data_IF_709778459074
#
_entry.id   IF_709778459074
#
_cell.length_a   1.000
_cell.length_b   1.000
_cell.length_c   1.000
_cell.angle_alpha   90.00
_cell.angle_beta   90.00
_cell.angle_gamma   90.00
#
_symmetry.space_group_name_H-M   'P 1'
#
loop_
_entity.id
_entity.type
_entity.pdbx_description
1 polymer ?
#
# COMPACT_ATOMS: atom_id res chain seq x y z
N UNK A 1 34.57 -8.40 2.38
CA UNK A 1 35.54 -7.26 2.47
C UNK A 1 34.86 -6.20 2.17
N UNK A 2 35.29 -5.21 0.95
CA UNK A 2 34.42 -4.16 0.42
C UNK A 2 33.29 -4.24 0.78
N UNK A 3 32.27 -5.06 0.11
CA UNK A 3 31.15 -5.13 -0.38
C UNK A 3 30.39 -5.50 1.12
N UNK A 4 30.65 -5.84 2.39
CA UNK A 4 30.56 -5.87 3.55
C UNK A 4 30.42 -4.78 4.34
N UNK A 5 31.03 -3.85 4.23
CA UNK A 5 31.40 -2.38 4.85
C UNK A 5 30.44 -1.89 4.20
N UNK A 6 29.74 -1.80 2.80
CA UNK A 6 28.74 -0.97 2.79
C UNK A 6 27.70 -0.10 2.69
N UNK A 7 26.97 -1.16 3.39
CA UNK A 7 25.88 -1.14 4.48
C UNK A 7 26.04 -0.25 5.78
N UNK A 8 26.59 -0.82 6.56
CA UNK A 8 27.15 -0.28 7.52
C UNK A 8 27.05 1.57 7.51
N UNK A 9 28.38 1.33 6.50
CA UNK A 9 28.89 3.16 6.29
C UNK A 9 27.46 3.54 5.58
N UNK A 10 26.58 2.76 4.46
CA UNK A 10 25.24 3.48 4.28
C UNK A 10 24.24 3.80 5.23
N UNK A 11 24.34 3.07 6.33
CA UNK A 11 23.72 3.09 7.54
C UNK A 11 23.92 4.47 8.25
N UNK A 12 25.40 4.20 8.33
CA UNK A 12 25.80 5.46 9.54
C UNK A 12 25.91 7.16 8.58
N UNK A 13 25.74 7.33 7.21
CA UNK A 13 25.74 8.29 6.11
C UNK A 13 24.21 9.00 6.70
N UNK A 14 23.29 7.71 6.60
CA UNK A 14 21.91 7.72 6.79
C UNK A 14 21.90 8.55 7.69
N UNK A 15 21.94 7.93 9.05
CA UNK A 15 21.99 8.47 10.57
C UNK A 15 22.06 9.73 10.82
N UNK A 16 23.20 10.45 9.66
CA UNK A 16 23.51 11.70 10.44
C UNK A 16 22.66 12.81 9.33
N UNK A 17 21.59 11.93 8.13
CA UNK A 17 20.47 12.69 7.86
C UNK A 17 18.78 12.67 8.49
N UNK A 18 18.95 11.50 9.32
CA UNK A 18 17.82 11.73 10.41
C UNK A 18 17.61 13.28 11.35
N UNK A 19 16.14 13.44 10.81
CA UNK A 19 15.33 14.93 11.53
C UNK A 19 15.75 14.23 13.04
N UNK A 20 15.73 14.82 13.90
CA UNK A 20 15.59 14.72 15.47
C UNK A 20 14.12 14.18 15.86
N UNK A 21 13.66 13.39 16.96
CA UNK A 21 12.69 12.72 16.89
C UNK A 21 11.49 13.81 17.30
N UNK A 22 12.28 14.76 17.97
CA UNK A 22 11.15 15.67 18.24
C UNK A 22 10.71 16.88 16.47
N UNK A 23 11.63 16.87 15.94
CA UNK A 23 11.61 17.58 14.10
C UNK A 23 10.84 16.73 13.69
N UNK A 24 10.58 15.67 13.62
CA UNK A 24 9.82 14.57 12.57
C UNK A 24 8.71 14.57 13.18
N UNK A 25 8.37 14.10 14.80
CA UNK A 25 6.87 14.81 15.05
C UNK A 25 6.44 16.00 14.91
N UNK A 26 7.36 17.19 15.20
CA UNK A 26 6.63 18.13 14.88
C UNK A 26 6.77 18.71 13.49
N UNK A 27 7.13 18.20 12.62
CA UNK A 27 7.18 18.22 11.02
C UNK A 27 5.99 17.22 10.46
N UNK A 28 5.59 15.98 11.41
CA UNK A 28 4.34 15.43 10.91
C UNK A 28 2.99 15.87 11.30
N UNK A 29 3.08 16.84 12.77
CA UNK A 29 2.17 17.74 13.06
C UNK A 29 1.63 18.83 12.06
N UNK A 30 2.52 19.61 11.83
CA UNK A 30 2.69 20.59 10.77
C UNK A 30 1.69 20.06 9.39
N UNK A 31 2.36 18.88 8.60
CA UNK A 31 2.30 18.40 7.18
C UNK A 31 0.32 17.41 7.72
N UNK A 32 0.20 17.08 8.78
CA UNK A 32 -0.67 16.83 8.94
C UNK A 32 -2.44 17.90 9.04
N UNK A 33 -2.10 18.84 9.93
CA UNK A 33 -2.76 19.58 10.06
C UNK A 33 -2.76 20.65 8.58
N UNK A 34 -1.73 21.22 7.80
CA UNK A 34 -1.87 21.69 6.64
C UNK A 34 -2.74 20.68 5.67
N UNK A 35 -2.72 19.10 5.49
CA UNK A 35 -2.84 18.16 4.83
C UNK A 35 -4.64 18.44 4.87
N UNK A 36 -4.65 18.07 6.45
CA UNK A 36 -6.87 18.09 6.65
C UNK A 36 -7.22 19.39 6.17
N UNK A 37 -6.66 20.67 6.64
CA UNK A 37 -6.83 21.74 5.86
C UNK A 37 -6.75 22.17 4.51
N UNK A 38 -6.24 21.40 4.11
CA UNK A 38 -6.01 21.31 2.18
C UNK A 38 -7.70 20.41 1.65
N UNK A 39 -7.64 18.97 2.57
CA UNK A 39 -8.63 18.30 1.96
C UNK A 39 -10.17 19.33 2.65
N UNK A 40 -10.28 20.15 3.47
CA UNK A 40 -11.72 20.62 4.02
C UNK A 40 -11.79 21.53 2.92
N UNK A 41 -10.19 22.35 2.15
CA UNK A 41 -10.62 23.15 1.29
C UNK A 41 -11.93 22.40 -0.07
N UNK A 42 -11.43 21.68 -0.20
CA UNK A 42 -12.03 20.60 -1.26
C UNK A 42 -13.61 20.26 -1.31
N UNK A 43 -14.23 20.60 0.04
CA UNK A 43 -15.52 20.67 0.72
C UNK A 43 -16.29 19.46 0.37
N UNK A 44 -15.32 18.29 0.60
CA UNK A 44 -16.04 16.99 0.29
C UNK A 44 -16.74 16.58 1.31
N UNK A 45 -17.47 15.96 1.08
CA UNK A 45 -18.65 15.14 2.05
C UNK A 45 -17.89 14.82 3.34
N UNK A 46 -18.53 15.34 4.44
CA UNK A 46 -18.10 14.84 5.57
C UNK A 46 -17.02 13.15 5.64
N UNK A 47 -18.26 12.03 5.61
CA UNK A 47 -17.19 10.59 5.31
C UNK A 47 -16.41 10.48 4.30
N UNK A 48 -16.59 11.25 3.03
CA UNK A 48 -15.37 10.94 1.96
C UNK A 48 -14.20 12.06 2.91
N UNK A 49 -14.37 12.92 3.50
CA UNK A 49 -12.93 13.88 4.00
C UNK A 49 -12.44 13.16 5.04
N UNK A 50 -13.01 12.28 5.90
CA UNK A 50 -12.38 11.49 6.83
C UNK A 50 -11.51 10.46 6.70
N UNK A 51 -12.18 9.96 5.33
CA UNK A 51 -11.45 8.38 4.82
C UNK A 51 -10.33 8.59 3.89
N UNK A 52 -10.20 10.47 2.99
CA UNK A 52 -8.87 10.56 2.26
C UNK A 52 -8.41 11.03 3.29
N UNK A 53 -8.65 11.74 4.68
CA UNK A 53 -7.74 12.12 5.82
C UNK A 53 -7.12 11.34 6.36
N UNK A 54 -7.70 9.78 6.56
CA UNK A 54 -7.25 8.87 7.38
C UNK A 54 -6.19 7.93 6.08
N UNK A 55 -6.23 8.14 4.81
CA UNK A 55 -5.19 7.54 4.22
C UNK A 55 -4.04 8.27 4.25
N UNK A 56 -4.15 10.25 3.92
CA UNK A 56 -3.13 11.19 3.92
C UNK A 56 -2.61 10.67 4.99
N UNK A 57 -2.78 10.58 6.08
CA UNK A 57 -2.26 10.64 7.36
C UNK A 57 -1.38 9.11 7.55
N UNK A 58 -1.85 7.96 6.98
CA UNK A 58 -0.98 6.73 6.80
C UNK A 58 -0.15 7.01 5.82
N UNK A 59 -0.32 7.25 4.97
CA UNK A 59 0.77 7.68 3.81
C UNK A 59 2.05 8.57 4.22
N UNK A 60 1.75 9.49 4.87
CA UNK A 60 2.56 10.60 5.11
C UNK A 60 3.28 9.93 6.47
N UNK A 61 3.01 9.05 7.50
CA UNK A 61 3.52 8.58 8.62
C UNK A 61 4.97 7.92 8.23
N UNK A 62 4.87 7.22 6.98
CA UNK A 62 6.56 5.99 7.07
C UNK A 62 7.30 7.59 6.42
N UNK A 63 6.92 8.29 5.83
CA UNK A 63 7.50 9.27 5.20
C UNK A 63 8.38 10.36 6.00
N UNK A 64 7.83 11.00 7.46
CA UNK A 64 8.58 11.46 8.35
C UNK A 64 8.95 10.72 9.65
N UNK A 65 8.39 9.90 9.99
CA UNK A 65 8.27 8.87 10.83
C UNK A 65 9.55 7.90 10.44
N UNK A 66 10.95 8.27 11.29
CA UNK A 66 11.86 6.79 11.15
C UNK A 66 12.20 6.46 12.46
N UNK A 67 11.27 6.67 13.72
CA UNK A 67 11.94 5.91 14.63
C UNK A 67 10.97 4.70 15.15
N UNK A 68 12.43 4.03 15.57
CA UNK A 68 11.63 2.21 15.60
C UNK A 68 11.87 1.94 16.98
N UNK A 69 10.45 1.94 17.76
CA UNK A 69 10.15 1.96 18.49
C UNK A 69 8.69 0.98 18.90
N UNK A 70 8.35 0.58 19.93
CA UNK A 70 6.89 -0.37 20.37
C UNK A 70 5.72 0.68 20.00
N UNK A 71 5.69 1.91 20.27
CA UNK A 71 4.63 2.69 19.77
C UNK A 71 4.31 3.04 18.56
N UNK A 72 5.85 4.14 18.44
CA UNK A 72 5.83 3.89 16.53
C UNK A 72 5.34 3.26 15.69
N UNK A 73 5.86 1.78 16.01
CA UNK A 73 5.17 0.20 15.17
C UNK A 73 4.03 0.20 15.54
N UNK A 74 3.19 0.18 16.19
CA UNK A 74 1.49 0.05 16.70
C UNK A 74 0.75 0.80 16.27
N UNK A 75 1.52 2.25 15.71
CA UNK A 75 0.90 3.41 15.51
C UNK A 75 0.94 2.73 14.04
N UNK A 76 1.80 2.21 13.07
CA UNK A 76 2.28 2.41 11.67
C UNK A 76 1.03 1.20 11.64
N UNK A 77 0.89 0.31 11.98
CA UNK A 77 0.10 -0.92 12.17
C UNK A 77 -1.66 -0.21 12.15
N UNK A 78 -1.80 0.60 13.03
CA UNK A 78 -3.08 1.21 12.91
C UNK A 78 -3.36 2.03 11.82
N UNK A 79 -2.29 2.74 11.30
CA UNK A 79 -3.02 3.43 10.32
C UNK A 79 -2.78 2.85 9.26
N UNK A 80 -2.32 1.66 9.02
CA UNK A 80 -1.87 0.70 8.04
C UNK A 80 -3.32 0.37 7.99
N UNK A 81 -4.19 -0.27 8.85
CA UNK A 81 -4.90 -1.15 9.23
C UNK A 81 -5.96 -0.04 8.96
N UNK A 82 -6.17 0.89 9.20
CA UNK A 82 -7.68 2.38 8.98
C UNK A 82 -7.63 2.90 7.87
N UNK A 83 -6.24 3.00 7.23
CA UNK A 83 -5.93 3.23 5.19
C UNK A 83 -6.96 1.93 4.67
N UNK A 84 -6.44 0.84 5.12
CA UNK A 84 -7.19 -0.03 4.14
C UNK A 84 -8.61 -0.37 4.36
N UNK A 85 -9.07 -0.43 5.64
CA UNK A 85 -10.39 -0.26 5.80
C UNK A 85 -11.34 0.60 5.42
N UNK A 86 -10.34 2.00 5.81
CA UNK A 86 -11.15 3.08 4.77
C UNK A 86 -11.79 2.59 3.57
N UNK A 87 -10.20 2.43 2.52
CA UNK A 87 -11.01 1.96 1.61
C UNK A 87 -11.87 1.09 1.37
N UNK A 88 -11.54 0.24 1.57
CA UNK A 88 -12.74 -1.46 1.97
C UNK A 88 -14.03 -0.78 1.79
N UNK A 89 -14.33 0.18 3.16
CA UNK A 89 -15.57 0.41 3.36
C UNK A 89 -15.78 1.79 2.15
N UNK A 90 -15.05 2.51 1.49
CA UNK A 90 -15.49 3.32 0.64
C UNK A 90 -16.16 2.19 -0.45
N UNK A 91 -14.95 1.45 -0.90
CA UNK A 91 -15.24 0.49 -1.88
C UNK A 91 -17.01 -0.12 -2.04
N UNK A 92 -17.11 -0.84 -0.85
CA UNK A 92 -18.14 -1.10 -0.85
C UNK A 92 -19.49 -0.61 0.00
N UNK A 93 -19.58 0.64 0.46
CA UNK A 93 -20.63 1.27 0.67
C UNK A 93 -20.55 2.40 -0.47
N UNK A 94 -19.54 2.59 -1.07
CA UNK A 94 -20.15 3.39 -2.52
C UNK A 94 -21.17 2.89 -3.80
N UNK A 95 -20.33 1.51 -4.03
CA UNK A 95 -20.50 0.87 -5.02
C UNK A 95 -21.50 -0.53 -4.90
N UNK A 96 -20.79 -1.51 -3.73
CA UNK A 96 -21.37 -2.55 -3.66
C UNK A 96 -22.64 -2.53 -3.31
N UNK A 97 -22.83 -2.04 -2.09
CA UNK A 97 -24.15 -1.90 -1.27
C UNK A 97 -25.50 -1.06 -2.25
N UNK A 98 -25.20 -0.41 -2.98
CA UNK A 98 -25.97 0.53 -4.00
C UNK A 98 -26.65 -0.33 -4.78
N UNK A 99 -25.78 -1.16 -5.44
CA UNK A 99 -25.70 -2.07 -6.33
C UNK A 99 -26.66 -3.19 -6.30
N UNK A 100 -26.27 -4.05 -4.97
CA UNK A 100 -27.26 -5.23 -4.27
C UNK A 100 -28.82 -4.36 -3.96
N UNK A 101 -28.72 -3.04 -3.55
CA UNK A 101 -29.99 -2.70 -3.64
C UNK A 101 -30.93 -1.88 -4.82
N UNK A 102 -30.30 -2.25 -5.68
CA UNK A 102 -30.85 -1.81 -7.18
C UNK A 102 -30.59 0.05 -7.33
N UNK A 103 -30.06 0.51 -6.25
CA UNK A 103 -30.59 1.82 -6.82
C UNK A 103 -28.93 2.60 -7.25
N UNK A 104 -27.72 1.84 -7.79
CA UNK A 104 -27.16 1.51 -9.24
C UNK A 104 -26.55 0.31 -9.47
N UNK A 105 -25.79 0.65 -11.34
CA UNK A 105 -25.58 -0.23 -11.84
C UNK A 105 -24.18 -0.97 -10.92
N UNK A 106 -24.60 -2.23 -11.08
CA UNK A 106 -22.89 -3.30 -10.44
C UNK A 106 -21.72 -2.65 -11.55
N UNK A 107 -20.82 -2.39 -10.80
CA UNK A 107 -19.32 -2.21 -11.37
C UNK A 107 -19.25 -3.36 -12.27
N UNK A 108 -18.41 -3.04 -13.38
CA UNK A 108 -18.07 -4.42 -14.44
C UNK A 108 -17.24 -4.68 -14.11
N UNK A 109 -16.91 -6.39 -14.28
CA UNK A 109 -15.96 -6.88 -13.74
C UNK A 109 -14.53 -6.92 -13.66
N UNK A 110 -14.29 -6.26 -14.72
CA UNK A 110 -13.34 -5.55 -15.23
C UNK A 110 -12.77 -4.49 -14.18
N UNK A 111 -13.85 -3.69 -14.14
CA UNK A 111 -13.72 -2.15 -12.82
C UNK A 111 -13.22 -2.88 -11.45
N UNK A 112 -13.81 -3.90 -11.30
CA UNK A 112 -13.54 -4.71 -9.93
C UNK A 112 -12.09 -5.29 -9.69
N UNK A 113 -11.79 -5.84 -10.86
CA UNK A 113 -10.70 -6.17 -10.96
C UNK A 113 -9.65 -5.55 -11.12
N UNK A 114 -9.59 -4.19 -11.66
CA UNK A 114 -8.56 -2.86 -11.90
C UNK A 114 -8.51 -2.63 -9.92
N UNK A 115 -9.63 -2.56 -9.45
CA UNK A 115 -9.46 -2.40 -7.71
C UNK A 115 -9.09 -3.25 -7.03
N UNK A 116 -9.12 -4.60 -7.34
CA UNK A 116 -8.38 -5.54 -6.32
C UNK A 116 -6.46 -5.23 -6.94
N UNK A 117 -6.55 -5.63 -7.96
CA UNK A 117 -4.98 -4.82 -8.71
C UNK A 117 -4.46 -4.28 -7.80
N UNK A 118 -4.88 -2.56 -7.87
CA UNK A 118 -4.95 -1.80 -7.38
C UNK A 118 -4.75 -1.68 -5.47
N UNK A 119 -5.69 -2.29 -4.89
CA UNK A 119 -5.44 -2.88 -3.17
C UNK A 119 -4.51 -3.49 -3.06
N UNK A 120 -3.78 -4.02 -4.05
CA UNK A 120 -2.97 -5.34 -3.55
C UNK A 120 -1.68 -4.81 -3.81
N UNK A 121 -1.64 -4.05 -4.80
CA UNK A 121 -0.25 -3.06 -4.73
C UNK A 121 0.00 -1.99 -4.16
N UNK A 122 -1.57 -1.38 -3.49
CA UNK A 122 -1.30 -0.67 -2.43
C UNK A 122 -1.75 -1.06 -0.55
N UNK A 123 -1.41 -2.00 -0.90
CA UNK A 123 -1.66 -2.64 0.40
C UNK A 123 -0.04 -3.79 0.53
N UNK A 124 0.17 -4.13 -0.34
CA UNK A 124 1.70 -4.28 -0.12
C UNK A 124 2.53 -3.35 0.19
N UNK A 125 2.97 -1.96 -0.81
CA UNK A 125 3.62 -0.83 -0.59
C UNK A 125 2.99 -0.70 0.50
N UNK A 126 2.17 -0.03 1.23
CA UNK A 126 1.85 -0.12 2.34
C UNK A 126 2.24 -0.81 3.53
N UNK A 127 2.12 -1.87 3.39
CA UNK A 127 3.13 -2.88 4.65
C UNK A 127 4.70 -2.80 4.62
N UNK A 128 5.47 -2.83 3.51
CA UNK A 128 6.20 -2.16 3.27
C UNK A 128 6.94 -1.33 4.01
N UNK A 129 6.22 -0.22 3.39
CA UNK A 129 6.28 1.25 4.29
C UNK A 129 6.10 1.27 5.90
N UNK A 130 4.95 0.89 5.95
CA UNK A 130 4.48 1.10 7.46
C UNK A 130 5.56 -0.12 8.62
N UNK A 131 5.16 -1.41 7.76
CA UNK A 131 5.57 -2.34 8.93
C UNK A 131 6.79 -3.38 8.46
N UNK A 132 7.84 -2.24 7.98
CA UNK A 132 9.02 -2.92 7.35
C UNK A 132 10.01 -4.06 8.37
N UNK A 133 9.86 -3.84 9.16
CA UNK A 133 10.34 -5.12 10.42
C UNK A 133 9.82 -6.26 10.45
N UNK A 134 8.57 -6.40 9.90
CA UNK A 134 7.85 -7.43 9.88
C UNK A 134 6.72 -7.60 8.32
N UNK A 135 7.45 -6.95 7.66
CA UNK A 135 8.01 -7.68 6.37
C UNK A 135 8.04 -9.04 6.21
N UNK A 136 7.91 -10.23 6.30
CA UNK A 136 8.70 -10.91 5.53
C UNK A 136 9.87 -11.41 5.51
N UNK A 137 10.78 -11.45 7.18
CA UNK A 137 12.02 -10.69 7.10
C UNK A 137 12.91 -11.97 5.83
N UNK A 138 12.36 -13.49 6.61
CA UNK A 138 13.31 -14.41 6.30
C UNK A 138 12.05 -14.84 4.69
N UNK A 139 13.16 -15.76 3.85
CA UNK A 139 12.41 -16.58 2.70
C UNK A 139 12.19 -17.54 3.08
N UNK A 140 11.21 -17.89 3.97
CA UNK A 140 10.56 -19.34 4.78
C UNK A 140 9.50 -19.36 3.16
N UNK A 141 9.31 -20.97 3.60
CA UNK A 141 7.97 -21.57 2.84
C UNK A 141 6.74 -20.82 2.90
N UNK A 142 6.43 -19.85 4.01
CA UNK A 142 5.21 -18.89 4.09
C UNK A 142 5.25 -17.79 3.40
N UNK A 143 6.35 -16.88 3.23
CA UNK A 143 6.34 -15.83 2.51
C UNK A 143 6.67 -16.61 0.54
N UNK A 144 7.17 -17.44 0.58
CA UNK A 144 6.76 -18.26 -1.07
C UNK A 144 5.23 -18.37 -0.97
N UNK A 145 4.79 -19.06 -0.26
CA UNK A 145 3.04 -19.23 -0.31
C UNK A 145 2.19 -18.02 -0.69
N UNK A 146 2.83 -17.06 0.52
CA UNK A 146 2.15 -15.93 -0.03
C UNK A 146 2.18 -15.42 -1.00
N UNK A 147 3.04 -14.96 -1.25
CA UNK A 147 3.71 -14.44 -2.35
C UNK A 147 2.76 -15.13 -3.97
N UNK A 148 3.23 -16.20 -3.70
CA UNK A 148 2.30 -17.13 -4.90
C UNK A 148 0.82 -16.83 -5.17
N UNK A 149 0.39 -16.95 -3.63
CA UNK A 149 -1.29 -16.26 -3.38
C UNK A 149 -1.46 -15.16 -4.34
N UNK A 150 -0.70 -13.93 -3.86
CA UNK A 150 -0.45 -12.98 -4.51
C UNK A 150 -0.38 -12.55 -5.39
N UNK A 151 0.06 -13.34 -6.37
CA UNK A 151 0.80 -13.46 -7.88
C UNK A 151 -0.56 -13.92 -8.22
N UNK A 152 -1.03 -14.89 -7.97
CA UNK A 152 -2.08 -15.26 -8.76
C UNK A 152 -3.09 -14.47 -8.90
N UNK A 153 -3.71 -14.05 -7.52
CA UNK A 153 -4.84 -13.07 -7.75
C UNK A 153 -4.63 -11.65 -8.22
N UNK A 154 -3.46 -11.61 -8.49
CA UNK A 154 -2.67 -9.89 -9.33
C UNK A 154 -2.97 -10.41 -10.90
N UNK A 155 -2.87 -11.90 -11.24
CA UNK A 155 -2.20 -12.24 -12.34
C UNK A 155 -3.71 -12.79 -13.01
N UNK A 156 -4.71 -13.23 -12.48
CA UNK A 156 -6.08 -13.51 -12.52
C UNK A 156 -7.04 -12.04 -12.83
N UNK A 157 -6.63 -11.18 -11.41
CA UNK A 157 -7.31 -9.66 -12.19
C UNK A 157 -6.81 -9.27 -13.22
N UNK A 158 -5.60 -9.29 -13.45
CA UNK A 158 -5.08 -8.21 -14.43
C UNK A 158 -5.26 -9.20 -15.69
N UNK A 159 -5.34 -9.78 -16.31
CA UNK A 159 -5.89 -11.19 -17.13
C UNK A 159 -7.29 -10.75 -17.42
N UNK A 160 -8.13 -10.42 -16.65
CA UNK A 160 -9.68 -10.35 -16.75
C UNK A 160 -9.86 -8.54 -17.19
N UNK A 161 -8.83 -7.69 -16.48
CA UNK A 161 -8.80 -6.45 -16.96
C UNK A 161 -8.33 -5.80 -18.46
N UNK A 162 -7.15 -6.62 -18.36
CA UNK A 162 -6.59 -7.12 -20.06
C UNK A 162 -7.13 -7.33 -21.32
N UNK A 163 -8.36 -8.26 -20.74
CA UNK A 163 -9.07 -8.80 -21.69
C UNK A 163 -10.57 -8.16 -22.31
N UNK A 164 -10.73 -6.65 -21.47
CA UNK A 164 -12.32 -6.22 -21.99
C UNK A 164 -10.92 -5.61 -23.06
N UNK A 165 -10.45 -5.24 -23.67
CA UNK A 165 -9.67 -5.02 -24.20
C UNK A 165 -9.33 -5.08 -25.74
N UNK A 166 -9.97 -6.62 -25.65
CA UNK A 166 -9.65 -7.68 -27.04
C UNK A 166 -8.34 -8.05 -27.55
N UNK A 167 -7.49 -7.77 -26.15
CA UNK A 167 -5.52 -8.16 -26.85
C UNK A 167 -5.64 -9.43 -26.92
N UNK A 168 -6.63 -10.30 -26.80
CA UNK A 168 -6.40 -11.82 -27.05
C UNK A 168 -4.97 -12.45 -26.40
N UNK A 169 -3.85 -13.39 -26.95
CA UNK A 169 -2.60 -13.81 -26.58
C UNK A 169 -1.94 -12.88 -25.67
N UNK A 170 -1.67 -11.46 -26.76
CA UNK A 170 -1.19 -10.16 -25.74
C UNK A 170 -1.78 -9.66 -24.49
N UNK A 171 -2.35 -10.13 -24.07
CA UNK A 171 -3.38 -9.83 -22.48
C UNK A 171 -2.68 -11.04 -21.68
N UNK A 172 -2.28 -12.30 -21.91
CA UNK A 172 -1.66 -13.63 -21.61
C UNK A 172 -0.21 -12.89 -21.06
N UNK A 173 0.34 -12.48 -22.41
CA UNK A 173 1.76 -12.01 -22.51
C UNK A 173 1.55 -10.71 -20.86
N UNK A 174 1.26 -10.11 -21.30
CA UNK A 174 0.90 -8.83 -20.35
C UNK A 174 0.99 -9.03 -18.76
N UNK A 175 0.22 -9.55 -18.72
CA UNK A 175 0.10 -10.30 -17.45
C UNK A 175 0.60 -11.25 -16.70
N UNK A 176 0.89 -11.77 -17.51
CA UNK A 176 2.51 -12.94 -16.63
C UNK A 176 3.22 -12.14 -16.63
N UNK A 177 4.19 -11.25 -17.52
CA UNK A 177 5.51 -10.47 -17.08
C UNK A 177 4.70 -9.38 -16.07
N UNK A 178 3.91 -8.52 -16.02
CA UNK A 178 3.47 -7.56 -14.97
C UNK A 178 3.41 -8.27 -13.63
N UNK A 179 2.77 -9.96 -13.63
CA UNK A 179 3.03 -10.47 -12.58
C UNK A 179 4.04 -10.83 -11.84
N UNK A 180 4.81 -10.96 -12.92
CA UNK A 180 6.43 -11.84 -12.44
C UNK A 180 7.18 -10.43 -11.69
N UNK A 181 6.64 -8.94 -12.48
CA UNK A 181 7.42 -7.83 -11.82
C UNK A 181 6.77 -7.70 -10.18
N UNK A 182 5.43 -7.85 -10.13
CA UNK A 182 4.72 -7.83 -9.11
C UNK A 182 5.59 -8.96 -7.62
N UNK A 183 5.59 -10.34 -8.31
CA UNK A 183 6.21 -11.46 -7.32
C UNK A 183 7.58 -10.96 -6.97
N UNK A 184 8.41 -10.17 -8.00
CA UNK A 184 9.65 -9.67 -7.45
C UNK A 184 9.77 -8.78 -6.86
N UNK A 185 8.61 -7.64 -6.77
CA UNK A 185 8.66 -6.53 -5.97
C UNK A 185 8.22 -6.99 -4.35
N UNK A 186 7.31 -7.95 -4.42
CA UNK A 186 6.64 -8.72 -3.08
C UNK A 186 7.55 -9.71 -2.48
N UNK A 187 8.36 -9.98 -3.24
CA UNK A 187 9.03 -11.15 -2.07
C UNK A 187 10.44 -10.15 -1.75
N UNK A 188 10.84 -10.86 -0.66
CA UNK A 188 11.65 -10.33 0.36
C UNK A 188 13.09 -10.20 0.07
N UNK A 189 13.81 -8.76 0.34
CA UNK A 189 14.87 -8.79 -0.04
C UNK A 189 16.63 -9.80 0.48
N UNK A 190 16.17 -9.76 2.05
CA UNK A 190 17.09 -10.63 2.36
C UNK A 190 17.20 -12.26 2.66
N UNK A 191 18.35 -12.25 1.86
CA UNK A 191 18.43 -13.92 2.02
C UNK A 191 18.62 -14.54 3.39
N UNK A 192 18.10 -16.22 3.16
CA UNK A 192 18.73 -16.91 4.52
C UNK A 192 19.20 -16.67 5.45
#
# INVERSE_FOLDING_TARGET
>A
MAEEFAPEVLAEIEAGYRLRPATQVGLMLVLVVLGIWLIQQAQLPLGTAIIVSTIYVALLYPLIIKIKNRLTIALSFGLYGAALAAILYWLVASYFLPALTGSQAMLSVEAIALYVIFLEIVGMELFHHLCEEYVFYERDWRSYLLTAILSAGFFACLYVFLSAYALGFTAILISAVLTMMFAWAVLPEKPV
#
